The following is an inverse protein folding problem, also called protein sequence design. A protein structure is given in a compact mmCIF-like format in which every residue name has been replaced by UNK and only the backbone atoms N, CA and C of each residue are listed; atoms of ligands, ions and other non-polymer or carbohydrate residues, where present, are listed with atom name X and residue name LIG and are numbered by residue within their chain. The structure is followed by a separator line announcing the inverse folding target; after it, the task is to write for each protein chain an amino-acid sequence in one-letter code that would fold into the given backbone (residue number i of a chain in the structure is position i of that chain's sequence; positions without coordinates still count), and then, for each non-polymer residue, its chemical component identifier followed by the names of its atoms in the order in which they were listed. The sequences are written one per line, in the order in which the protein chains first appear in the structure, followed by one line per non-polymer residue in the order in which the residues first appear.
data_IF_530338825325
#
_entry.id   IF_530338825325
#
_cell.length_a   1.000
_cell.length_b   1.000
_cell.length_c   1.000
_cell.angle_alpha   90.00
_cell.angle_beta   90.00
_cell.angle_gamma   90.00
#
_symmetry.space_group_name_H-M   'P 1'
#
loop_
_entity.id
_entity.type
_entity.pdbx_description
1 polymer ?
#
# COMPACT_ATOMS: atom_id res chain seq x y z
N UNK A 1 -24.45 12.41 4.83
CA UNK A 1 -23.53 12.52 4.35
C UNK A 1 -23.18 11.95 3.87
N UNK A 2 -22.36 12.20 3.76
CA UNK A 2 -21.57 11.91 3.12
C UNK A 2 -20.95 10.41 2.82
N UNK A 3 -20.84 9.84 2.08
CA UNK A 3 -20.41 8.98 1.78
C UNK A 3 -19.06 8.57 1.46
N UNK A 4 -18.34 8.69 2.65
CA UNK A 4 -16.59 8.70 1.99
C UNK A 4 -16.17 7.69 2.00
N UNK A 5 -15.39 7.36 1.11
CA UNK A 5 -14.72 5.96 0.72
C UNK A 5 -13.63 5.66 1.48
N UNK A 6 -13.15 4.93 2.06
CA UNK A 6 -11.89 4.40 2.78
C UNK A 6 -11.01 4.82 1.69
N UNK A 7 -10.06 5.49 2.59
CA UNK A 7 -8.92 5.88 1.62
C UNK A 7 -7.70 5.17 1.84
N UNK A 8 -7.11 4.72 0.20
CA UNK A 8 -5.59 3.88 0.63
C UNK A 8 -4.99 4.12 -0.43
N UNK A 9 -3.28 4.01 0.56
CA UNK A 9 -2.49 4.72 -0.37
C UNK A 9 -1.48 3.52 -0.55
N UNK A 10 -1.05 3.20 -1.97
CA UNK A 10 0.15 2.43 -2.08
C UNK A 10 1.44 2.93 -2.45
N UNK A 11 2.25 2.37 -1.48
CA UNK A 11 3.75 2.89 -1.78
C UNK A 11 4.32 2.16 -2.64
N UNK A 12 5.20 2.49 -3.74
CA UNK A 12 5.73 0.97 -4.35
C UNK A 12 6.80 1.92 -4.80
N UNK A 13 7.91 0.75 -4.49
CA UNK A 13 9.35 0.76 -4.66
C UNK A 13 9.51 0.34 -6.10
N UNK A 14 9.73 1.23 -7.12
CA UNK A 14 9.71 -0.14 -8.35
C UNK A 14 11.17 -1.16 -8.72
N UNK A 15 12.08 -0.90 -8.21
CA UNK A 15 13.08 -1.14 -8.24
C UNK A 15 13.25 -2.77 -7.35
N UNK A 16 12.70 -2.99 -6.39
CA UNK A 16 12.46 -3.43 -5.32
C UNK A 16 12.80 -5.05 -5.56
N UNK A 17 12.60 -5.30 -6.69
CA UNK A 17 12.37 -6.86 -7.33
C UNK A 17 11.07 -7.41 -7.50
N UNK A 18 10.40 -6.84 -6.81
CA UNK A 18 8.77 -7.10 -7.26
C UNK A 18 8.51 -7.57 -8.44
N UNK A 19 8.05 -8.67 -8.89
CA UNK A 19 7.54 -8.83 -9.93
C UNK A 19 7.21 -8.36 -11.48
N UNK A 20 5.98 -7.95 -12.36
CA UNK A 20 5.63 -6.58 -12.80
C UNK A 20 5.77 -5.70 -12.30
N UNK A 21 5.70 -4.50 -13.17
CA UNK A 21 5.51 -3.37 -12.61
C UNK A 21 4.38 -2.96 -12.76
N UNK A 22 3.53 -3.53 -13.23
CA UNK A 22 2.16 -3.41 -13.67
C UNK A 22 1.34 -4.13 -12.84
N UNK A 23 1.56 -5.46 -13.24
CA UNK A 23 0.65 -6.81 -12.37
C UNK A 23 0.45 -5.64 -10.79
N UNK A 24 1.17 -5.90 -9.82
CA UNK A 24 1.28 -5.36 -8.71
C UNK A 24 -0.11 -3.98 -8.73
N UNK A 25 0.18 -3.15 -9.11
CA UNK A 25 -0.65 -1.54 -9.53
C UNK A 25 -2.70 -2.36 -9.46
N UNK A 26 -2.27 -3.17 -10.68
CA UNK A 26 -3.67 -3.58 -11.08
C UNK A 26 -4.17 -3.87 -10.23
N UNK A 27 -3.59 -4.91 -9.48
CA UNK A 27 -3.68 -5.75 -8.33
C UNK A 27 -4.36 -5.04 -7.43
N UNK A 28 -4.15 -3.78 -6.74
CA UNK A 28 -3.98 -3.39 -6.08
C UNK A 28 -5.15 -2.76 -6.28
N UNK A 29 -5.60 -2.13 -7.42
CA UNK A 29 -7.03 -1.19 -7.98
C UNK A 29 -7.82 -2.09 -8.03
N UNK A 30 -7.91 -3.75 -8.38
CA UNK A 30 -8.79 -4.34 -8.58
C UNK A 30 -9.35 -4.67 -7.29
N UNK A 31 -8.52 -4.46 -5.88
CA UNK A 31 -9.34 -4.84 -4.79
C UNK A 31 -9.44 -3.47 -4.10
N UNK A 32 -9.29 -2.84 -4.82
CA UNK A 32 -10.03 -1.41 -3.84
C UNK A 32 -11.24 -1.26 -4.61
N UNK A 33 -11.15 -1.47 -5.81
CA UNK A 33 -12.40 -1.35 -6.64
C UNK A 33 -13.88 -2.24 -6.20
N UNK A 34 -13.15 -3.09 -6.08
CA UNK A 34 -14.36 -4.50 -5.06
C UNK A 34 -14.85 -3.94 -4.00
N UNK A 35 -13.83 -3.36 -3.43
CA UNK A 35 -14.39 -2.71 -1.80
C UNK A 35 -14.63 -1.54 -1.83
N UNK A 36 -14.58 -0.74 -3.31
CA UNK A 36 -15.49 0.78 -3.33
C UNK A 36 -14.30 1.33 -2.03
N UNK A 37 -12.91 1.34 -2.68
CA UNK A 37 -12.20 2.56 -1.73
C UNK A 37 -11.63 2.69 -2.48
N UNK A 38 -11.22 4.47 -2.36
CA UNK A 38 -10.37 5.18 -3.16
C UNK A 38 -9.21 4.70 -2.62
N UNK A 39 -8.21 5.28 -4.11
CA UNK A 39 -7.08 4.63 -3.90
C UNK A 39 -6.03 5.64 -5.14
N UNK A 40 -4.75 5.64 -4.31
CA UNK A 40 -3.78 6.71 -4.73
C UNK A 40 -2.53 5.59 -4.53
N UNK A 41 -2.05 5.85 -5.89
CA UNK A 41 -0.54 5.20 -5.81
C UNK A 41 0.45 5.97 -6.30
N UNK A 42 1.90 5.62 -5.37
CA UNK A 42 3.04 6.61 -5.75
C UNK A 42 4.37 5.62 -5.56
N UNK A 43 4.98 6.37 -6.18
CA UNK A 43 5.93 5.36 -6.38
C UNK A 43 7.33 5.59 -6.04
N UNK A 44 8.48 5.18 -5.08
CA UNK A 44 9.01 5.66 -4.63
C UNK A 44 10.60 6.30 -5.89
N UNK A 45 11.40 7.06 -5.79
CA UNK A 45 11.62 7.43 -6.70
C UNK A 45 13.63 8.01 -6.22
N UNK A 46 13.57 7.70 -4.77
CA UNK A 46 15.31 8.13 -4.13
C UNK A 46 14.67 7.50 -3.01
N UNK A 47 16.12 7.46 -2.44
CA UNK A 47 16.22 6.77 -0.56
C UNK A 47 15.41 7.74 -0.10
N UNK A 48 15.01 7.09 0.75
CA UNK A 48 14.14 7.52 1.90
C UNK A 48 12.56 8.24 1.51
N UNK A 49 12.65 8.46 0.10
CA UNK A 49 11.21 8.86 -0.63
C UNK A 49 10.18 8.11 0.02
N UNK A 50 10.03 7.10 0.46
CA UNK A 50 9.08 6.18 1.06
C UNK A 50 8.15 7.25 2.76
N UNK A 51 9.68 7.47 3.41
CA UNK A 51 8.74 8.13 4.36
C UNK A 51 8.18 9.26 3.94
N UNK A 52 8.59 9.91 3.04
CA UNK A 52 8.07 11.49 2.54
C UNK A 52 6.70 10.91 2.21
N UNK A 53 6.24 9.79 1.13
CA UNK A 53 5.21 9.64 0.82
C UNK A 53 4.19 8.70 1.65
N UNK A 54 5.11 8.61 2.98
CA UNK A 54 3.73 7.84 3.64
C UNK A 54 3.43 9.69 4.39
N UNK A 55 4.22 10.04 4.94
CA UNK A 55 3.77 11.04 5.91
C UNK A 55 2.55 12.27 5.11
N UNK A 56 2.88 12.14 3.77
CA UNK A 56 1.59 12.81 2.73
C UNK A 56 0.80 12.34 2.68
N UNK A 57 0.58 10.90 2.74
CA UNK A 57 -0.92 9.76 2.96
C UNK A 57 -1.34 10.16 3.90
N UNK A 58 -0.49 9.85 5.18
CA UNK A 58 -1.23 10.47 6.34
C UNK A 58 -1.55 11.63 6.30
N UNK A 59 -1.10 12.51 6.05
CA UNK A 59 -1.31 14.26 6.08
C UNK A 59 -2.78 14.01 5.11
N UNK A 60 -3.03 12.83 4.18
CA UNK A 60 -4.37 13.26 3.35
C UNK A 60 -5.44 12.23 3.97
N UNK A 61 -4.90 11.53 5.05
CA UNK A 61 -6.35 11.01 6.02
C UNK A 61 -5.90 9.67 5.55
N UNK A 62 -5.22 8.87 5.00
CA UNK A 62 -4.96 7.71 4.68
C UNK A 62 -5.37 6.33 5.34
N UNK A 63 -6.54 5.59 5.45
CA UNK A 63 -6.78 4.32 6.08
C UNK A 63 -5.83 3.24 6.39
N UNK A 64 -5.62 3.00 4.84
CA UNK A 64 -4.27 1.77 4.72
C UNK A 64 -3.59 2.68 3.90
N UNK A 65 -2.44 1.87 3.96
CA UNK A 65 -0.90 2.34 4.01
C UNK A 65 -0.73 0.70 3.18
N UNK A 66 -0.73 0.67 1.76
CA UNK A 66 -0.24 -0.76 1.09
C UNK A 66 1.73 -0.53 0.89
N UNK A 67 2.53 -1.04 1.45
CA UNK A 67 4.09 -1.46 1.25
C UNK A 67 4.57 -2.25 -0.37
N UNK A 68 4.61 -1.29 -0.74
CA UNK A 68 5.58 -2.43 -1.99
C UNK A 68 7.03 -2.50 -2.19
N UNK A 69 7.88 -3.24 -1.82
CA UNK A 69 8.85 -3.05 -2.33
C UNK A 69 9.78 -4.22 -0.92
N UNK A 70 11.47 -4.09 -1.03
CA UNK A 70 12.00 -4.74 0.47
C UNK A 70 11.96 -4.10 1.18
N UNK A 71 12.90 -5.12 2.57
CA UNK A 71 12.46 -4.48 3.71
C UNK A 71 12.69 -3.08 3.98
N UNK A 72 13.49 -2.92 3.51
CA UNK A 72 13.91 -1.17 3.00
C UNK A 72 13.05 -0.74 3.50
N UNK A 73 12.10 -0.76 2.55
CA UNK A 73 11.17 0.50 2.01
C UNK A 73 9.79 0.53 3.00
N UNK A 74 9.64 -1.48 3.53
CA UNK A 74 8.65 -1.75 4.14
C UNK A 74 9.04 -0.99 6.04
N UNK A 75 10.10 -0.64 6.22
CA UNK A 75 10.69 -0.46 7.59
C UNK A 75 10.56 1.20 7.64
N UNK A 76 11.27 1.84 6.14
CA UNK A 76 10.83 2.90 6.05
C UNK A 76 9.49 3.63 6.46
N UNK A 77 8.45 2.86 5.86
CA UNK A 77 7.06 2.95 6.10
C UNK A 77 6.19 2.44 7.29
N UNK A 78 6.87 1.66 7.96
CA UNK A 78 6.18 1.44 9.12
C UNK A 78 6.98 2.29 10.16
N UNK A 79 7.64 3.23 9.83
CA UNK A 79 7.95 3.90 11.00
C UNK A 79 7.58 5.00 11.24
N UNK A 80 7.65 5.79 9.88
CA UNK A 80 6.61 6.93 9.32
C UNK A 80 5.49 6.87 9.82
N UNK A 81 4.75 5.62 10.02
CA UNK A 81 3.24 5.22 10.71
C UNK A 81 3.22 5.23 12.06
N UNK A 82 4.43 4.95 13.05
CA UNK A 82 4.37 4.63 14.29
C UNK A 82 3.11 5.85 15.10
N UNK A 83 2.76 5.74 15.71
CA UNK A 83 1.44 7.18 16.35
C UNK A 83 0.33 6.98 15.35
N UNK A 84 0.28 6.42 14.11
CA UNK A 84 -0.85 7.17 13.25
C UNK A 84 -1.73 5.90 13.49
N UNK A 85 -3.29 6.13 12.92
CA UNK A 85 -4.19 4.86 13.40
C UNK A 85 -3.86 4.24 11.64
N UNK A 86 -3.44 4.60 10.61
CA UNK A 86 -3.41 3.70 9.27
C UNK A 86 -3.01 2.15 9.55
N UNK A 87 -3.43 1.82 8.89
CA UNK A 87 -3.71 0.30 9.03
C UNK A 87 -2.27 -0.26 7.80
N UNK A 88 -1.49 -0.84 8.32
CA UNK A 88 -0.19 -1.02 6.71
C UNK A 88 -0.70 -2.47 6.16
N UNK A 89 -0.11 -2.70 5.04
CA UNK A 89 -0.83 -3.92 4.72
C UNK A 89 0.69 -4.02 3.92
N UNK A 90 1.06 -5.06 3.91
CA UNK A 90 2.29 -5.31 3.05
C UNK A 90 2.23 -6.48 1.67
N UNK A 91 2.84 -6.24 0.35
CA UNK A 91 2.67 -6.83 -0.45
C UNK A 91 4.12 -7.49 -0.80
N UNK A 92 4.62 -8.91 -0.69
CA UNK A 92 5.55 -9.26 -0.27
C UNK A 92 6.68 -9.66 -1.83
N UNK A 93 7.89 -9.05 -1.35
CA UNK A 93 9.14 -8.87 -2.43
C UNK A 93 9.00 -10.00 -3.29
N UNK A 94 9.12 -9.96 -4.30
CA UNK A 94 9.04 -11.69 -5.09
C UNK A 94 7.76 -12.49 -5.45
N UNK A 95 6.33 -11.88 -4.97
CA UNK A 95 5.56 -12.73 -5.52
C UNK A 95 4.80 -12.64 -6.27
N UNK A 96 5.41 -12.83 -7.39
CA UNK A 96 4.79 -12.90 -8.71
C UNK A 96 3.68 -13.32 -8.67
N UNK A 97 4.13 -14.81 -9.05
CA UNK A 97 3.19 -15.62 -9.08
C UNK A 97 1.99 -16.46 -8.14
N UNK A 98 2.11 -15.82 -6.86
CA UNK A 98 1.70 -16.32 -5.72
C UNK A 98 0.92 -14.96 -5.37
N UNK A 99 0.55 -13.94 -6.00
CA UNK A 99 0.76 -12.30 -5.31
C UNK A 99 -1.06 -12.26 -4.79
N UNK A 100 -1.91 -13.13 -5.85
CA UNK A 100 -3.46 -13.35 -5.36
C UNK A 100 -3.66 -13.33 -4.42
N UNK A 101 -2.76 -15.15 -3.93
CA UNK A 101 -2.73 -15.40 -2.88
C UNK A 101 -2.14 -15.00 -1.57
N UNK A 102 -1.34 -14.26 -1.93
CA UNK A 102 -0.63 -13.85 -1.04
C UNK A 102 -0.43 -12.36 -0.24
N UNK A 103 -1.66 -11.90 -1.11
CA UNK A 103 -1.58 -10.53 -0.48
C UNK A 103 -2.17 -10.35 0.25
N UNK A 104 -2.08 -10.16 2.00
CA UNK A 104 -2.71 -9.79 2.77
C UNK A 104 -3.14 -8.64 3.12
N UNK A 105 -3.90 -8.03 2.08
CA UNK A 105 -3.83 -6.27 2.28
C UNK A 105 -5.36 -6.61 3.31
N UNK A 106 -5.26 -5.50 4.52
CA UNK A 106 -6.26 -4.96 5.14
C UNK A 106 -7.48 -4.85 4.55
N UNK A 107 -7.52 -4.43 3.35
CA UNK A 107 -9.07 -4.11 2.94
C UNK A 107 -9.53 -5.46 2.21
N UNK A 108 -8.95 -6.16 1.95
CA UNK A 108 -9.06 -7.60 1.19
C UNK A 108 -9.88 -7.97 2.41
N UNK A 109 -9.57 -8.50 3.64
CA UNK A 109 -10.37 -9.71 4.71
C UNK A 109 -11.10 -8.45 5.34
N UNK A 110 -11.85 -7.58 5.15
CA UNK A 110 -12.78 -6.59 5.28
C UNK A 110 -13.62 -7.31 6.67
N UNK A 111 -13.34 -8.52 7.25
CA UNK A 111 -13.56 -8.90 8.18
C UNK A 111 -12.61 -8.54 9.35
N UNK A 112 -11.25 -8.38 9.00
CA UNK A 112 -10.05 -8.00 9.97
C UNK A 112 -10.29 -6.76 10.33
N UNK A 113 -11.31 -6.12 9.23
CA UNK A 113 -11.58 -4.50 10.30
C UNK A 113 -12.61 -4.26 10.89
#
# INVERSE_FOLDING_TARGET
MINQKVSVHAIINPISGVGSKRAIPRMIEKICSRNDHALTISFTEYAVHASVLTQAALDAGAYYIIAVGGDGTVNEIARAMLHSRAILGIVPKGSGNGLARELHIPMDSKKAL
#
